data_IF_973614887154
#
_entry.id   IF_973614887154
#
_cell.length_a   1.000
_cell.length_b   1.000
_cell.length_c   1.000
_cell.angle_alpha   90.00
_cell.angle_beta   90.00
_cell.angle_gamma   90.00
#
_symmetry.space_group_name_H-M   'P 1'
#
loop_
_entity.id
_entity.type
_entity.pdbx_description
1 polymer ?
#
# COMPACT_ATOMS: atom_id res chain seq x y z
N UNK A 1 17.08 -4.84 13.81
CA UNK A 1 16.26 -5.28 12.92
C UNK A 1 16.33 -6.72 12.64
N UNK A 2 15.51 -7.24 12.53
CA UNK A 2 15.59 -9.04 11.78
C UNK A 2 15.08 -8.73 10.52
N UNK A 3 16.21 -9.68 10.15
CA UNK A 3 16.56 -9.52 8.42
C UNK A 3 14.78 -9.86 7.66
N UNK A 4 13.83 -10.67 8.06
CA UNK A 4 12.58 -11.07 7.67
C UNK A 4 12.03 -9.68 7.82
N UNK A 5 12.11 -8.75 8.44
CA UNK A 5 11.12 -7.07 8.93
C UNK A 5 11.85 -6.64 7.50
N UNK A 6 12.83 -6.65 7.30
CA UNK A 6 13.70 -5.74 6.13
C UNK A 6 13.08 -6.39 4.85
N UNK A 7 13.31 -7.46 4.73
CA UNK A 7 12.55 -8.36 3.35
C UNK A 7 11.22 -7.97 2.98
N UNK A 8 10.26 -8.23 3.78
CA UNK A 8 8.82 -7.57 4.37
C UNK A 8 8.71 -6.14 3.73
N UNK A 9 9.20 -4.94 4.57
CA UNK A 9 9.47 -3.73 4.34
C UNK A 9 9.43 -3.41 3.01
N UNK A 10 10.94 -3.97 2.72
CA UNK A 10 11.25 -4.08 0.73
C UNK A 10 9.99 -4.82 -0.08
N UNK A 11 9.56 -5.88 -0.01
CA UNK A 11 8.29 -6.13 -0.40
C UNK A 11 7.32 -5.28 -0.64
N UNK A 12 7.07 -4.79 0.48
CA UNK A 12 6.04 -4.40 0.51
C UNK A 12 6.32 -2.81 -0.06
N UNK A 13 7.20 -2.23 -0.37
CA UNK A 13 7.77 -0.51 -0.44
C UNK A 13 7.76 -0.76 -2.24
N UNK A 14 7.89 -2.36 -2.81
CA UNK A 14 7.85 -2.46 -4.27
C UNK A 14 6.42 -2.17 -4.65
N UNK A 15 5.63 -3.45 -3.99
CA UNK A 15 4.38 -3.56 -4.26
C UNK A 15 3.70 -1.96 -4.52
N UNK A 16 3.25 -0.77 -3.43
CA UNK A 16 3.04 -0.13 -3.06
C UNK A 16 3.20 0.67 -3.89
N UNK A 17 4.57 0.89 -4.33
CA UNK A 17 5.37 1.40 -5.66
C UNK A 17 4.90 1.29 -7.01
N UNK A 18 4.92 0.19 -7.65
CA UNK A 18 3.73 -0.56 -8.45
C UNK A 18 2.11 -0.17 -8.61
N UNK A 19 1.74 -0.21 -7.73
CA UNK A 19 0.38 0.16 -7.67
C UNK A 19 0.50 1.88 -7.76
N UNK A 20 1.24 2.41 -7.51
CA UNK A 20 1.25 4.34 -7.46
C UNK A 20 1.45 4.69 -9.08
N UNK A 21 1.63 3.67 -10.00
CA UNK A 21 2.58 3.98 -11.33
C UNK A 21 1.19 4.58 -12.27
N UNK A 22 0.06 3.96 -12.19
CA UNK A 22 -1.29 4.34 -13.16
C UNK A 22 -1.64 5.57 -12.31
N UNK A 23 -1.38 5.79 -11.69
CA UNK A 23 -2.16 6.89 -11.13
C UNK A 23 -1.48 8.24 -11.03
N UNK A 24 -0.24 8.06 -11.01
CA UNK A 24 1.02 9.27 -11.32
C UNK A 24 0.74 9.49 -12.87
N UNK A 25 0.89 7.91 -13.63
CA UNK A 25 0.65 8.53 -15.22
C UNK A 25 -0.96 9.10 -15.21
N UNK A 26 -1.48 9.16 -14.91
CA UNK A 26 -3.26 9.78 -15.09
C UNK A 26 -2.91 11.30 -14.47
N UNK A 27 -2.42 11.30 -13.39
CA UNK A 27 -2.39 12.57 -12.66
C UNK A 27 -1.86 13.69 -13.46
N UNK A 28 -0.65 13.23 -14.26
CA UNK A 28 0.46 13.97 -15.02
C UNK A 28 -0.45 14.10 -16.28
N UNK A 29 -1.23 13.67 -16.54
CA UNK A 29 -1.98 13.56 -18.36
C UNK A 29 -2.51 14.86 -18.44
N UNK A 30 -2.09 15.68 -19.94
CA UNK A 30 -2.41 16.93 -20.20
C UNK A 30 -4.13 17.13 -20.08
N UNK A 31 -4.72 15.69 -20.25
CA UNK A 31 -6.33 16.23 -20.31
C UNK A 31 -7.00 16.06 -19.05
N UNK A 32 -7.92 17.20 -19.57
CA UNK A 32 -8.60 17.62 -18.43
C UNK A 32 -9.85 17.01 -17.86
N UNK A 33 -10.46 15.87 -18.65
CA UNK A 33 -11.20 14.71 -18.29
C UNK A 33 -10.55 13.89 -17.35
N UNK A 34 -9.72 13.52 -17.94
CA UNK A 34 -8.24 12.30 -17.07
C UNK A 34 -8.09 12.94 -15.94
N UNK A 35 -7.59 13.82 -15.88
CA UNK A 35 -7.39 14.46 -14.68
C UNK A 35 -8.25 14.57 -13.43
N UNK A 36 -9.64 14.97 -13.85
CA UNK A 36 -11.18 14.61 -13.32
C UNK A 36 -11.39 13.40 -12.61
N UNK A 37 -10.80 12.48 -13.73
CA UNK A 37 -11.46 11.16 -13.12
C UNK A 37 -9.94 10.09 -12.47
N UNK A 38 -8.95 10.94 -12.73
CA UNK A 38 -8.00 10.98 -11.82
C UNK A 38 -7.90 10.96 -10.50
N UNK A 39 -8.52 11.91 -9.91
CA UNK A 39 -8.90 12.42 -8.99
C UNK A 39 -9.67 11.48 -8.20
N UNK A 40 -10.42 10.44 -8.46
CA UNK A 40 -11.82 10.08 -8.51
C UNK A 40 -10.70 8.56 -7.85
N UNK A 41 -9.91 8.20 -8.91
CA UNK A 41 -9.02 6.56 -8.78
C UNK A 41 -7.70 6.88 -7.87
N UNK A 42 -7.57 8.43 -7.89
CA UNK A 42 -6.42 8.65 -6.69
C UNK A 42 -6.80 8.36 -5.38
N UNK A 43 -8.29 9.42 -4.67
CA UNK A 43 -8.81 8.69 -3.85
C UNK A 43 -9.36 6.90 -3.54
N UNK A 44 -9.32 6.54 -4.53
CA UNK A 44 -9.33 5.10 -3.77
C UNK A 44 -8.67 4.06 -4.14
N UNK A 45 -7.93 4.46 -4.75
CA UNK A 45 -5.95 3.77 -4.32
C UNK A 45 -5.44 4.47 -3.24
N UNK A 46 -5.85 5.24 -2.73
CA UNK A 46 -5.40 6.16 -1.28
C UNK A 46 -5.98 5.27 -0.31
N UNK A 47 -7.19 4.81 -0.01
CA UNK A 47 -8.08 4.20 0.69
C UNK A 47 -7.61 2.96 0.41
N UNK A 48 -6.97 2.00 -0.70
CA UNK A 48 -6.45 1.05 -0.83
C UNK A 48 -5.62 0.40 -0.12
N UNK A 49 -4.58 1.53 -0.37
CA UNK A 49 -2.94 1.76 0.06
C UNK A 49 -3.72 1.37 1.85
N UNK A 50 -4.23 2.36 2.23
CA UNK A 50 -4.77 2.39 3.74
C UNK A 50 -4.77 0.88 4.44
N UNK A 51 -6.02 0.86 3.51
CA UNK A 51 -6.61 -0.63 3.86
C UNK A 51 -5.45 -1.97 3.92
N UNK A 52 -4.33 -2.10 2.99
CA UNK A 52 -3.38 -2.85 3.02
C UNK A 52 -2.71 -2.61 3.85
N UNK A 53 -2.21 -1.48 4.37
CA UNK A 53 -0.93 -1.26 5.70
C UNK A 53 -1.71 -1.41 6.98
N UNK A 54 -3.05 -1.23 7.08
CA UNK A 54 -3.67 -1.45 7.91
C UNK A 54 -4.22 -3.19 8.43
N UNK A 55 -4.22 -3.99 7.15
CA UNK A 55 -4.27 -5.34 7.19
C UNK A 55 -2.65 -5.99 7.40
N UNK A 56 -1.99 -5.28 6.51
CA UNK A 56 -0.31 -5.85 7.19
C UNK A 56 -0.10 -5.43 8.65
N UNK A 57 -0.31 -4.69 9.03
CA UNK A 57 0.32 -3.96 10.82
C UNK A 57 -0.77 -5.01 11.15
N UNK A 58 -1.97 -5.71 11.08
CA UNK A 58 -2.88 -6.04 11.78
C UNK A 58 -2.69 -7.52 11.81
N UNK A 59 -2.34 -7.89 10.51
CA UNK A 59 -1.28 -9.77 10.37
C UNK A 59 0.12 -9.82 10.78
N UNK A 60 0.57 -8.63 10.75
CA UNK A 60 2.58 -8.27 11.61
C UNK A 60 1.71 -8.79 13.38
N UNK A 61 0.51 -7.76 13.69
CA UNK A 61 0.28 -7.30 15.15
C UNK A 61 0.70 -9.09 15.35
N UNK A 62 -1.18 -9.39 14.69
CA UNK A 62 -1.33 -11.53 14.79
C UNK A 62 -0.36 -12.27 15.32
N UNK A 63 0.81 -12.25 14.20
CA UNK A 63 1.21 -13.10 14.01
C UNK A 63 2.80 -12.71 15.61
N UNK A 64 3.30 -11.47 15.69
CA UNK A 64 3.63 -11.53 16.81
C UNK A 64 3.17 -11.87 18.20
N UNK A 65 1.52 -11.90 18.14
CA UNK A 65 1.19 -12.13 19.57
C UNK A 65 0.95 -13.46 19.41
N UNK A 66 1.00 -14.21 18.23
CA UNK A 66 0.58 -15.53 18.13
C UNK A 66 2.00 -16.07 18.42
N UNK A 67 2.87 -15.73 17.74
CA UNK A 67 4.42 -16.52 18.24
C UNK A 67 5.04 -15.97 19.30
N UNK A 68 5.01 -14.97 20.27
CA UNK A 68 5.63 -14.50 21.13
C UNK A 68 4.88 -14.68 22.42
N UNK A 69 3.79 -14.45 22.36
CA UNK A 69 1.88 -15.34 23.91
C UNK A 69 2.10 -16.62 23.40
N UNK A 70 2.21 -17.15 22.51
CA UNK A 70 1.62 -18.42 22.19
C UNK A 70 0.16 -18.58 22.46
N UNK A 71 -0.38 -17.85 22.17
CA UNK A 71 -1.69 -17.73 22.07
C UNK A 71 -2.45 -17.71 21.05
#
# INVERSE_FOLDING_TARGET
MSRLLEVVISVSAVIVALLWIPIALSFFSTDENKRFEARGRLKNALIGTLIYVLAISGVIYAIFNYVALGQ
#
